data_IF_239196125027
#
_entry.id   IF_239196125027
#
_cell.length_a   1.000
_cell.length_b   1.000
_cell.length_c   1.000
_cell.angle_alpha   90.00
_cell.angle_beta   90.00
_cell.angle_gamma   90.00
#
_symmetry.space_group_name_H-M   'P 1'
#
loop_
_entity.id
_entity.type
_entity.pdbx_description
1 polymer ?
#
# COMPACT_ATOMS: atom_id res chain seq x y z
N UNK A 1 -8.49 -14.84 -12.76
CA UNK A 1 -7.98 -14.31 -11.19
C UNK A 1 -9.50 -14.11 -10.16
N UNK A 2 -8.69 -14.71 -9.06
CA UNK A 2 -9.73 -15.50 -8.29
C UNK A 2 -9.66 -14.27 -7.21
N UNK A 3 -11.52 -13.94 -7.00
CA UNK A 3 -11.76 -13.05 -5.63
C UNK A 3 -12.13 -14.12 -4.91
N UNK A 4 -10.80 -13.79 -3.54
CA UNK A 4 -10.53 -14.53 -2.36
C UNK A 4 -12.29 -13.90 -1.61
N UNK A 5 -12.58 -14.57 -1.30
CA UNK A 5 -14.14 -14.80 -0.21
C UNK A 5 -13.39 -14.60 0.70
N UNK A 6 -13.95 -13.77 1.83
CA UNK A 6 -13.13 -13.56 3.55
C UNK A 6 -13.23 -12.39 3.91
N UNK A 7 -12.61 -12.13 5.03
CA UNK A 7 -12.11 -10.70 5.33
C UNK A 7 -10.48 -10.05 5.16
N UNK A 8 -10.60 -9.02 4.88
CA UNK A 8 -9.75 -8.49 4.54
C UNK A 8 -9.39 -7.71 5.23
N UNK A 9 -7.47 -7.81 6.07
CA UNK A 9 -7.15 -6.66 7.37
C UNK A 9 -6.28 -5.67 6.15
N UNK A 10 -6.55 -4.59 6.54
CA UNK A 10 -5.52 -3.34 6.20
C UNK A 10 -4.69 -3.45 6.89
N UNK A 11 -3.22 -3.53 7.14
CA UNK A 11 -1.95 -3.43 8.36
C UNK A 11 -1.35 -2.47 7.76
N UNK A 12 -0.40 -2.00 8.82
CA UNK A 12 0.58 -1.39 8.90
C UNK A 12 1.71 -1.19 9.76
N UNK A 13 2.72 -1.00 10.19
CA UNK A 13 3.69 -0.71 11.43
C UNK A 13 3.68 0.58 11.60
N UNK A 14 2.88 1.46 11.71
CA UNK A 14 2.84 2.42 12.06
C UNK A 14 1.41 3.17 11.61
N UNK A 15 1.21 4.05 12.63
CA UNK A 15 -0.42 4.90 12.51
C UNK A 15 -0.50 5.38 11.54
N UNK A 16 -1.84 4.82 10.97
CA UNK A 16 -2.40 4.79 9.90
C UNK A 16 -3.22 6.88 9.85
N UNK A 17 -2.70 7.34 8.79
CA UNK A 17 -3.61 8.88 8.71
C UNK A 17 -3.79 8.69 7.42
N UNK A 18 -5.16 8.98 7.23
CA UNK A 18 -6.21 9.09 5.78
C UNK A 18 -7.44 9.59 6.57
N UNK A 19 -8.08 10.53 5.32
CA UNK A 19 -9.19 10.91 5.36
C UNK A 19 -10.36 9.89 5.56
N UNK A 20 -10.06 8.53 4.71
CA UNK A 20 -11.21 7.52 5.08
C UNK A 20 -10.75 6.60 6.34
N UNK A 21 -9.72 6.68 6.85
CA UNK A 21 -9.43 6.09 7.90
C UNK A 21 -10.12 5.75 9.13
N UNK A 22 -11.00 5.19 9.40
CA UNK A 22 -11.97 4.56 10.57
C UNK A 22 -11.84 5.35 11.77
N UNK A 23 -10.44 4.96 12.11
CA UNK A 23 -10.13 4.97 13.40
C UNK A 23 -8.61 5.70 13.93
N UNK A 24 -8.37 7.01 13.88
CA UNK A 24 -7.28 7.58 13.72
C UNK A 24 -6.20 7.35 14.93
N UNK A 25 -4.69 6.46 14.36
CA UNK A 25 -4.23 6.10 15.35
C UNK A 25 -4.15 4.55 15.20
N UNK A 26 -5.23 3.85 14.52
CA UNK A 26 -5.21 2.67 14.52
C UNK A 26 -4.19 2.11 13.21
N UNK A 27 -3.95 1.43 13.58
CA UNK A 27 -2.47 0.48 12.60
C UNK A 27 -3.25 -0.55 11.87
N UNK A 28 -4.37 -1.27 12.11
CA UNK A 28 -5.04 -2.09 11.50
C UNK A 28 -6.41 -2.02 11.94
N UNK A 29 -7.30 -2.30 10.49
CA UNK A 29 -8.93 -2.19 10.04
C UNK A 29 -9.10 -2.99 9.24
N UNK A 30 -10.03 -4.08 9.49
CA UNK A 30 -10.96 -5.04 8.67
C UNK A 30 -12.11 -4.58 7.99
N UNK A 31 -12.24 -5.54 6.93
CA UNK A 31 -13.13 -5.07 6.21
C UNK A 31 -13.79 -6.67 4.98
N UNK A 32 -14.97 -6.88 5.18
CA UNK A 32 -15.44 -8.23 4.43
C UNK A 32 -15.29 -8.12 2.58
N UNK A 33 -14.33 -6.99 2.18
CA UNK A 33 -14.08 -6.63 0.56
C UNK A 33 -13.01 -6.17 -0.16
N UNK A 34 -12.26 -7.24 -0.76
CA UNK A 34 -11.18 -6.67 -1.17
C UNK A 34 -11.15 -5.38 -1.78
N UNK A 35 -11.63 -4.59 -2.57
CA UNK A 35 -12.14 -3.70 -3.21
C UNK A 35 -11.88 -2.75 -2.25
N UNK A 36 -12.58 -2.28 -1.36
CA UNK A 36 -12.66 -1.61 -0.39
C UNK A 36 -11.00 -1.60 0.20
N UNK A 37 -10.97 -2.84 1.13
CA UNK A 37 -9.31 -2.75 1.66
C UNK A 37 -8.44 -2.13 1.19
N UNK A 38 -8.38 -2.56 -0.58
CA UNK A 38 -7.30 -1.89 -1.38
C UNK A 38 -7.77 -0.36 -1.70
N UNK A 39 -8.68 0.19 -1.51
CA UNK A 39 -9.34 1.77 -1.62
C UNK A 39 -8.71 2.42 -0.32
N UNK A 40 -8.85 1.58 0.98
CA UNK A 40 -8.74 2.09 2.35
C UNK A 40 -7.23 2.75 2.05
N UNK A 41 -6.57 1.21 1.63
CA UNK A 41 -5.44 1.40 1.96
C UNK A 41 -4.31 2.04 0.97
N UNK A 42 -4.76 2.34 -0.42
CA UNK A 42 -3.81 3.38 -1.56
C UNK A 42 -4.08 4.68 -0.69
N UNK A 43 -5.43 5.15 -0.07
CA UNK A 43 -6.05 6.72 0.11
C UNK A 43 -5.05 7.09 1.29
N UNK A 44 -4.87 5.97 2.28
CA UNK A 44 -3.81 6.45 3.25
C UNK A 44 -2.78 6.68 3.53
N UNK A 45 -2.14 7.58 4.13
CA UNK A 45 -0.72 8.34 3.75
C UNK A 45 0.31 7.65 5.15
N UNK A 46 1.39 6.82 4.96
CA UNK A 46 2.54 6.08 5.58
C UNK A 46 3.62 6.93 5.54
N UNK A 47 4.56 7.33 6.53
CA UNK A 47 5.38 7.93 6.50
C UNK A 47 6.40 7.28 5.87
N UNK A 48 7.79 7.94 5.24
CA UNK A 48 8.82 7.41 4.86
C UNK A 48 9.19 6.31 5.63
N UNK A 49 9.60 5.36 4.50
CA UNK A 49 9.97 4.33 5.40
C UNK A 49 9.14 2.86 5.81
N UNK A 50 7.77 3.66 6.09
CA UNK A 50 6.61 2.70 5.84
C UNK A 50 5.54 2.14 4.94
N UNK A 51 4.88 1.26 5.46
CA UNK A 51 4.23 0.54 4.73
C UNK A 51 3.04 -0.14 5.36
N UNK A 52 1.80 0.00 4.08
CA UNK A 52 0.23 -0.18 4.20
C UNK A 52 0.04 -1.22 3.48
N UNK A 53 -0.31 -2.85 4.08
CA UNK A 53 -0.78 -3.76 3.26
C UNK A 53 -1.79 -4.62 3.30
N UNK A 54 -2.54 -4.95 2.35
CA UNK A 54 -4.21 -6.00 2.37
C UNK A 54 -3.75 -7.70 2.47
N UNK A 55 -3.77 -7.92 4.10
CA UNK A 55 -4.27 -9.43 4.39
C UNK A 55 -5.20 -10.13 3.85
N UNK A 56 -5.47 -10.57 3.37
CA UNK A 56 -6.53 -11.70 3.07
C UNK A 56 -6.70 -12.85 3.96
N UNK A 57 -7.75 -12.55 5.52
CA UNK A 57 -7.33 -13.33 6.86
C UNK A 57 -7.07 -14.58 6.66
N UNK A 58 -7.93 -15.13 6.09
CA UNK A 58 -8.45 -16.78 6.08
C UNK A 58 -7.08 -17.30 5.50
N UNK A 59 -6.20 -16.37 4.71
CA UNK A 59 -5.01 -17.22 3.58
C UNK A 59 -3.71 -16.68 4.39
N UNK A 60 -3.51 -15.33 5.02
CA UNK A 60 -2.70 -15.09 5.10
C UNK A 60 -2.16 -13.88 4.05
N UNK A 61 -2.50 -14.01 2.87
CA UNK A 61 -2.26 -13.54 1.55
C UNK A 61 -1.98 -12.03 1.51
N UNK A 62 -0.74 -11.10 1.26
CA UNK A 62 -0.73 -9.77 0.90
C UNK A 62 -1.32 -10.10 -0.52
N UNK A 63 -2.74 -9.29 -0.59
CA UNK A 63 -3.43 -8.98 -1.67
C UNK A 63 -3.15 -7.67 -2.41
N UNK A 64 -2.58 -6.41 -1.56
CA UNK A 64 -1.91 -5.40 -1.78
C UNK A 64 -0.90 -4.91 -0.72
N UNK A 65 0.30 -4.10 -1.62
CA UNK A 65 1.23 -3.82 -0.74
C UNK A 65 1.65 -2.26 -1.21
N UNK A 66 1.48 -1.61 -0.48
CA UNK A 66 2.34 0.33 -0.52
C UNK A 66 3.35 0.37 0.56
N UNK A 67 4.34 1.01 -0.15
CA UNK A 67 5.29 1.90 0.68
C UNK A 67 5.88 2.80 -0.75
N UNK A 68 6.67 3.31 0.35
CA UNK A 68 7.51 4.60 -0.64
C UNK A 68 8.85 4.01 -1.21
N UNK A 69 8.84 2.97 -1.16
CA UNK A 69 9.88 2.12 -2.13
C UNK A 69 8.99 1.23 -3.19
N UNK A 70 7.62 1.16 -3.49
CA UNK A 70 7.05 1.14 -4.42
C UNK A 70 6.83 2.25 -5.46
N UNK A 71 7.92 3.23 -5.85
CA UNK A 71 8.51 4.09 -7.10
C UNK A 71 8.69 2.58 -8.14
N UNK A 72 7.41 2.96 -9.51
CA UNK A 72 7.51 2.40 -10.59
C UNK A 72 9.00 2.48 -10.84
N UNK A 73 9.77 1.39 -11.36
CA UNK A 73 11.08 1.43 -11.32
C UNK A 73 12.01 2.86 -12.26
N UNK A 74 12.67 3.35 -10.79
CA UNK A 74 13.40 4.56 -11.46
C UNK A 74 14.22 4.74 -13.12
N UNK A 75 13.50 4.55 -14.05
CA UNK A 75 14.00 4.07 -15.47
C UNK A 75 13.67 5.63 -15.85
N UNK A 76 13.35 6.68 -15.33
CA UNK A 76 13.36 8.35 -15.86
C UNK A 76 14.80 8.84 -15.07
N UNK A 77 15.74 8.86 -14.36
CA UNK A 77 16.65 9.67 -13.95
C UNK A 77 18.37 8.77 -14.56
N UNK A 78 18.22 7.89 -15.04
CA UNK A 78 19.48 7.19 -15.87
C UNK A 78 19.83 7.65 -17.45
N UNK A 79 18.74 8.51 -18.23
CA UNK A 79 19.51 8.53 -19.43
C UNK A 79 19.19 9.97 -19.73
N UNK A 80 19.58 11.23 -18.58
CA UNK A 80 20.12 12.80 -18.49
C UNK A 80 21.37 13.06 -19.13
N UNK A 81 22.28 12.05 -18.04
CA UNK A 81 23.74 12.04 -18.22
C UNK A 81 24.15 11.81 -19.41
N UNK A 82 23.98 12.19 -20.57
CA UNK A 82 25.17 12.47 -21.88
C UNK A 82 25.69 13.56 -21.86
N UNK A 83 27.05 13.79 -21.65
CA UNK A 83 28.12 14.98 -21.78
C UNK A 83 27.88 15.39 -23.18
N UNK A 84 27.71 16.89 -23.40
CA UNK A 84 28.22 17.41 -24.70
C UNK A 84 29.43 16.73 -24.90
N UNK A 85 29.72 16.33 -25.96
CA UNK A 85 31.09 15.56 -26.38
C UNK A 85 31.03 16.25 -28.00
N UNK A 86 31.71 16.88 -28.46
CA UNK A 86 32.60 17.13 -30.26
C UNK A 86 31.35 18.40 -31.05
#
# INVERSE_FOLDING_TARGET
MQFANGDFRVESSHPISGALWPAPGAAEYAVSSRSVAIALAAKCFVPQGNEIRVVHVPSGEIVFRKGEGAAPAPEQQARQSQPASH
#
